data_IF_210226262688
#
_entry.id   IF_210226262688
#
_cell.length_a   1.000
_cell.length_b   1.000
_cell.length_c   1.000
_cell.angle_alpha   90.00
_cell.angle_beta   90.00
_cell.angle_gamma   90.00
#
_symmetry.space_group_name_H-M   'P 1'
#
loop_
_entity.id
_entity.type
_entity.pdbx_description
1 polymer ?
#
# COMPACT_ATOMS: atom_id res chain seq x y z
N UNK A 1 -4.18 -1.34 -41.13
CA UNK A 1 -5.25 -1.90 -40.34
C UNK A 1 -4.63 -1.82 -38.57
N UNK A 2 -4.55 -0.47 -37.99
CA UNK A 2 -3.66 -0.28 -36.76
C UNK A 2 -5.07 -0.36 -35.62
N UNK A 3 -5.17 -1.57 -34.77
CA UNK A 3 -5.97 -1.10 -33.71
C UNK A 3 -4.87 -0.62 -32.71
N UNK A 4 -5.43 0.84 -32.58
CA UNK A 4 -4.55 1.12 -30.88
C UNK A 4 -5.29 0.65 -29.88
N UNK A 5 -4.34 0.16 -29.16
CA UNK A 5 -4.55 -0.45 -27.96
C UNK A 5 -5.08 0.80 -26.90
N UNK A 6 -6.74 0.63 -26.98
CA UNK A 6 -7.46 1.05 -25.65
C UNK A 6 -6.96 1.08 -24.42
N UNK A 7 -6.61 1.96 -23.38
CA UNK A 7 -6.02 1.19 -21.99
C UNK A 7 -7.05 0.80 -21.49
N UNK A 8 -6.54 0.19 -20.11
CA UNK A 8 -7.89 -0.79 -19.01
C UNK A 8 -8.40 0.32 -18.91
N UNK A 9 -9.68 -0.39 -18.43
CA UNK A 9 -10.77 0.78 -17.87
C UNK A 9 -10.11 1.36 -16.49
N UNK A 10 -9.25 1.15 -15.58
CA UNK A 10 -8.74 1.75 -14.68
C UNK A 10 -8.03 2.95 -15.48
N UNK A 11 -6.89 2.70 -16.13
CA UNK A 11 -6.27 3.85 -17.02
C UNK A 11 -6.87 4.59 -17.52
N UNK A 12 -7.86 3.93 -18.05
CA UNK A 12 -9.28 5.09 -18.47
C UNK A 12 -10.19 5.75 -17.55
N UNK A 13 -10.23 5.40 -16.54
CA UNK A 13 -10.36 6.16 -15.42
C UNK A 13 -9.54 7.27 -14.28
N UNK A 14 -8.56 6.69 -14.80
CA UNK A 14 -7.42 7.58 -14.18
C UNK A 14 -6.95 8.89 -15.41
N UNK A 15 -7.19 8.46 -16.31
CA UNK A 15 -6.93 9.64 -17.22
C UNK A 15 -8.57 10.71 -17.20
N UNK A 16 -9.22 10.18 -17.38
CA UNK A 16 -10.51 10.87 -16.80
C UNK A 16 -10.29 12.26 -15.61
N UNK A 17 -9.97 11.72 -14.60
CA UNK A 17 -9.84 12.38 -13.42
C UNK A 17 -8.66 13.46 -13.46
N UNK A 18 -7.69 13.05 -14.37
CA UNK A 18 -6.69 13.87 -14.81
C UNK A 18 -6.98 15.33 -15.59
N UNK A 19 -8.44 14.73 -16.65
CA UNK A 19 -9.03 16.00 -17.50
C UNK A 19 -10.19 17.02 -16.80
N UNK A 20 -10.67 16.60 -15.76
CA UNK A 20 -11.35 17.37 -14.98
C UNK A 20 -10.64 18.82 -14.75
N UNK A 21 -10.77 20.28 -15.27
CA UNK A 21 -10.27 21.30 -15.46
C UNK A 21 -11.10 22.00 -13.58
N UNK A 22 -10.14 22.80 -13.47
CA UNK A 22 -10.49 23.26 -12.07
C UNK A 22 -11.15 24.71 -12.71
N UNK A 23 -12.27 24.65 -11.93
CA UNK A 23 -13.28 26.28 -12.32
C UNK A 23 -12.87 27.40 -12.35
N UNK A 24 -11.88 27.42 -11.95
CA UNK A 24 -10.87 29.11 -12.10
C UNK A 24 -9.43 29.21 -12.43
N UNK A 25 -8.76 29.54 -13.67
CA UNK A 25 -7.30 29.88 -13.44
C UNK A 25 -6.97 29.00 -14.99
N UNK A 26 -6.20 30.36 -15.73
CA UNK A 26 -4.96 29.77 -16.34
C UNK A 26 -3.52 29.75 -15.90
N UNK A 27 -3.09 28.23 -16.08
CA UNK A 27 -1.83 27.98 -15.71
C UNK A 27 -1.06 26.98 -16.15
N UNK A 28 -0.30 26.57 -16.83
CA UNK A 28 0.44 25.03 -17.20
C UNK A 28 1.04 24.96 -16.23
N UNK A 29 0.73 24.24 -15.63
CA UNK A 29 1.24 23.39 -14.20
C UNK A 29 0.59 21.97 -14.03
N UNK A 30 0.95 20.42 -14.10
CA UNK A 30 0.35 19.68 -12.99
C UNK A 30 0.61 19.81 -12.05
N UNK A 31 -0.25 20.76 -11.27
CA UNK A 31 -0.50 20.58 -9.91
C UNK A 31 -1.09 19.32 -9.53
N UNK A 32 0.10 18.75 -8.67
CA UNK A 32 -0.46 17.21 -7.89
C UNK A 32 -1.70 17.73 -6.73
N UNK A 33 -2.90 17.30 -6.93
CA UNK A 33 -3.87 17.29 -6.02
C UNK A 33 -3.29 17.39 -4.32
N UNK A 34 -3.40 18.16 -3.72
CA UNK A 34 -2.88 18.79 -2.50
C UNK A 34 -3.35 17.82 -1.99
N UNK A 35 -3.00 16.86 -1.38
CA UNK A 35 -2.94 15.80 -0.03
C UNK A 35 -3.74 16.28 1.04
N UNK A 36 -5.01 15.79 1.50
CA UNK A 36 -5.80 16.57 2.32
C UNK A 36 -5.46 16.29 3.68
N UNK A 37 -4.29 15.02 4.27
CA UNK A 37 -3.85 15.05 5.02
C UNK A 37 -2.50 14.14 4.81
N UNK A 38 -1.44 14.23 6.13
CA UNK A 38 0.12 13.26 5.88
C UNK A 38 0.12 12.32 5.44
N UNK A 39 0.75 11.71 4.64
CA UNK A 39 1.38 10.45 4.59
C UNK A 39 1.80 9.76 5.55
N UNK A 40 1.43 9.52 6.81
CA UNK A 40 2.86 8.28 7.94
C UNK A 40 2.84 7.10 7.52
N UNK A 41 4.16 6.96 7.51
CA UNK A 41 4.55 5.50 7.53
C UNK A 41 5.10 4.94 8.56
N UNK A 42 5.86 3.80 8.07
CA UNK A 42 6.62 2.89 9.08
C UNK A 42 7.77 2.67 8.71
N UNK A 43 9.20 3.34 9.06
CA UNK A 43 10.30 2.37 8.48
C UNK A 43 10.48 1.05 8.71
N UNK A 44 11.04 0.32 7.35
CA UNK A 44 11.11 -1.39 7.64
C UNK A 44 11.31 -1.80 8.62
N UNK A 45 13.00 -1.12 9.45
CA UNK A 45 13.24 -1.63 10.51
C UNK A 45 12.31 -1.70 12.05
N UNK A 46 11.40 -0.82 11.90
CA UNK A 46 10.70 -0.56 12.95
C UNK A 46 9.45 -1.81 12.75
N UNK A 47 8.84 -1.93 11.74
CA UNK A 47 8.40 -2.85 11.35
C UNK A 47 8.14 -4.46 11.53
N UNK A 48 9.59 -4.36 11.04
CA UNK A 48 10.29 -5.72 11.42
C UNK A 48 10.45 -5.74 13.08
N UNK A 49 10.30 -4.74 13.77
CA UNK A 49 9.98 -5.62 15.43
C UNK A 49 9.16 -5.38 15.59
N UNK A 50 7.87 -4.84 15.26
CA UNK A 50 6.71 -5.18 15.77
C UNK A 50 6.09 -6.54 16.12
N UNK A 51 5.71 -6.66 16.92
CA UNK A 51 4.55 -7.90 17.85
C UNK A 51 3.16 -7.23 17.34
N UNK A 52 2.63 -6.06 17.65
CA UNK A 52 1.44 -5.90 17.73
C UNK A 52 1.06 -5.04 16.68
N UNK A 53 0.33 -4.72 16.08
CA UNK A 53 -0.44 -3.66 15.30
C UNK A 53 -1.17 -2.33 15.98
N UNK A 54 -0.37 -1.46 16.41
CA UNK A 54 -1.48 -0.35 16.97
C UNK A 54 -1.51 0.92 16.42
N UNK A 55 -2.88 1.35 17.00
CA UNK A 55 -3.55 2.63 16.29
C UNK A 55 -2.09 3.74 15.79
N UNK A 56 -2.50 5.02 14.89
CA UNK A 56 -1.64 6.00 14.53
C UNK A 56 -1.04 6.86 16.18
N UNK A 57 -2.41 6.82 16.57
CA UNK A 57 -1.59 7.94 17.55
C UNK A 57 -0.77 7.56 18.38
N UNK A 58 -1.05 5.97 18.79
CA UNK A 58 0.31 5.36 19.64
C UNK A 58 1.19 5.31 19.26
N UNK A 59 1.84 4.76 17.82
CA UNK A 59 2.92 4.63 17.14
C UNK A 59 3.82 6.30 16.98
N UNK A 60 2.65 7.06 16.64
CA UNK A 60 3.00 8.76 16.92
C UNK A 60 3.49 9.43 18.33
N UNK A 61 2.88 8.64 19.18
CA UNK A 61 3.67 9.25 20.55
C UNK A 61 4.54 8.67 21.31
N UNK A 62 4.94 7.00 20.22
CA UNK A 62 6.45 6.67 20.39
C UNK A 62 7.29 7.18 19.71
N UNK A 63 7.14 7.43 18.44
CA UNK A 63 8.03 8.46 17.27
C UNK A 63 8.49 7.35 16.01
N UNK A 64 7.55 6.29 16.36
CA UNK A 64 7.42 5.29 15.16
C UNK A 64 7.16 5.36 14.30
N UNK A 65 6.09 6.52 13.89
CA UNK A 65 5.61 7.36 12.34
C UNK A 65 6.20 8.33 12.13
N UNK A 66 6.73 8.37 10.89
CA UNK A 66 7.33 9.05 10.07
C UNK A 66 6.20 9.84 9.04
N UNK A 67 6.02 11.20 8.99
CA UNK A 67 5.52 11.76 7.40
C UNK A 67 6.72 11.64 6.30
N UNK A 68 5.81 10.98 5.67
CA UNK A 68 6.78 10.17 4.23
C UNK A 68 6.28 11.84 3.21
N UNK A 69 7.37 12.23 2.57
CA UNK A 69 8.07 13.50 1.98
C UNK A 69 8.31 12.48 0.73
N UNK A 70 7.94 12.62 -0.57
CA UNK A 70 8.93 12.11 -1.77
C UNK A 70 9.82 13.66 -1.58
N UNK A 71 9.44 14.54 -1.45
CA UNK A 71 10.41 15.89 -2.49
C UNK A 71 11.50 15.62 -1.19
N UNK A 72 11.72 14.90 -0.53
CA UNK A 72 13.08 14.96 0.59
C UNK A 72 14.01 13.87 -0.20
N UNK A 73 14.61 14.20 -1.25
CA UNK A 73 16.03 13.55 -1.68
C UNK A 73 16.73 12.28 -1.00
N UNK A 74 16.31 12.13 -0.08
CA UNK A 74 17.25 11.13 1.14
C UNK A 74 16.13 10.39 1.63
N UNK A 75 14.94 10.38 1.54
CA UNK A 75 13.84 9.49 1.94
C UNK A 75 13.85 8.79 1.97
N UNK A 76 13.63 7.78 1.13
CA UNK A 76 13.49 6.57 0.12
C UNK A 76 12.18 6.44 0.03
N UNK A 77 12.23 4.78 0.05
CA UNK A 77 10.81 4.35 -0.78
C UNK A 77 9.69 4.18 -0.08
N UNK A 78 8.26 4.66 -0.40
CA UNK A 78 7.24 4.05 -0.03
C UNK A 78 6.66 2.73 -0.27
N UNK A 79 6.04 2.01 -0.04
CA UNK A 79 5.23 0.80 -0.15
C UNK A 79 3.92 0.31 0.62
N UNK A 80 2.88 0.80 0.03
CA UNK A 80 1.30 0.40 -0.10
C UNK A 80 1.22 -0.48 0.32
N UNK A 81 0.63 -0.95 1.34
CA UNK A 81 0.24 -2.21 2.20
C UNK A 81 -1.26 -2.12 2.05
N UNK A 82 -1.59 -3.40 0.72
CA UNK A 82 -2.93 -3.11 1.02
C UNK A 82 -3.57 -4.60 1.41
N UNK A 83 -4.58 -4.75 2.15
CA UNK A 83 -5.35 -5.64 3.11
C UNK A 83 -6.62 -6.11 3.67
N UNK A 84 -6.70 -6.85 4.18
CA UNK A 84 -8.37 -7.29 4.36
C UNK A 84 -8.63 -6.89 6.27
N UNK A 85 -9.72 -6.16 6.74
CA UNK A 85 -10.11 -5.26 7.99
C UNK A 85 -10.75 -7.54 8.18
N UNK A 86 -10.06 -7.86 9.69
CA UNK A 86 -10.72 -9.24 9.58
C UNK A 86 -11.68 -9.10 10.67
N UNK A 87 -11.63 -7.78 11.45
CA UNK A 87 -12.66 -7.88 12.43
C UNK A 87 -13.38 -6.32 12.37
N UNK A 88 -14.08 -5.86 13.12
CA UNK A 88 -14.83 -4.60 13.04
C UNK A 88 -13.78 -3.26 13.24
N UNK A 89 -13.23 -3.69 14.37
CA UNK A 89 -12.53 -2.20 15.49
C UNK A 89 -10.51 -2.24 15.08
N UNK A 90 -10.66 -3.74 14.17
CA UNK A 90 -9.01 -3.94 14.33
C UNK A 90 -8.56 -4.76 12.55
N UNK A 91 -7.88 -4.60 12.16
CA UNK A 91 -7.76 -5.29 10.66
C UNK A 91 -6.85 -6.34 11.05
N UNK A 92 -6.07 -6.51 12.25
CA UNK A 92 -5.21 -7.96 12.23
C UNK A 92 -5.01 -8.10 14.08
N UNK A 93 -6.16 -8.41 14.60
CA UNK A 93 -6.01 -7.84 16.49
C UNK A 93 -5.01 -9.46 16.45
N UNK A 94 -4.72 -10.43 15.72
CA UNK A 94 -3.84 -11.71 16.48
C UNK A 94 -2.32 -11.14 15.61
N UNK A 95 -2.11 -10.22 15.16
CA UNK A 95 -0.81 -10.31 14.21
C UNK A 95 -0.38 -11.09 13.37
N UNK A 96 -1.15 -11.97 12.62
CA UNK A 96 -1.23 -13.10 11.88
C UNK A 96 -1.36 -12.49 10.39
N UNK A 97 -1.94 -11.28 9.74
CA UNK A 97 -1.29 -10.77 8.71
C UNK A 97 -0.03 -10.47 8.59
N UNK A 98 0.10 -8.94 9.69
CA UNK A 98 1.20 -8.63 9.57
C UNK A 98 2.49 -9.37 9.71
N UNK A 99 2.41 -10.45 11.09
CA UNK A 99 3.61 -11.94 10.57
C UNK A 99 3.74 -11.95 9.46
N UNK A 100 2.65 -13.17 8.63
CA UNK A 100 3.26 -12.70 7.17
C UNK A 100 3.62 -12.36 6.63
N UNK A 101 3.45 -10.96 6.51
CA UNK A 101 4.09 -9.62 6.13
C UNK A 101 5.95 -9.64 6.10
N UNK A 102 6.07 -9.64 7.52
CA UNK A 102 7.76 -10.21 8.13
C UNK A 102 8.25 -10.63 7.59
N UNK A 103 7.54 -12.27 7.62
CA UNK A 103 8.35 -13.14 7.56
C UNK A 103 8.50 -13.29 5.57
N UNK A 104 7.65 -12.87 5.32
CA UNK A 104 7.72 -12.47 3.49
C UNK A 104 8.64 -11.79 3.15
N UNK A 105 8.86 -10.19 3.81
CA UNK A 105 9.78 -9.52 3.81
C UNK A 105 11.44 -10.11 4.12
N UNK A 106 11.23 -10.67 5.05
CA UNK A 106 12.68 -11.10 6.00
C UNK A 106 13.36 -12.27 4.29
N UNK A 107 12.35 -13.16 4.22
CA UNK A 107 12.64 -14.19 2.99
C UNK A 107 13.16 -13.37 1.50
N UNK A 108 12.34 -12.31 1.10
CA UNK A 108 12.55 -11.79 0.08
C UNK A 108 14.08 -10.90 0.29
N UNK A 109 14.33 -10.58 1.40
CA UNK A 109 15.11 -9.46 1.46
C UNK A 109 16.23 -10.25 2.32
N UNK A 110 16.28 -11.71 2.14
CA UNK A 110 17.54 -11.99 2.72
C UNK A 110 17.67 -13.12 1.62
N UNK A 111 16.84 -13.93 1.18
CA UNK A 111 17.08 -14.93 0.83
C UNK A 111 17.25 -15.34 -0.83
N UNK A 112 16.34 -14.01 -1.61
CA UNK A 112 15.99 -14.12 -2.67
C UNK A 112 16.81 -13.25 -3.65
N UNK A 113 17.00 -13.60 -5.27
CA UNK A 113 17.95 -12.48 -6.15
C UNK A 113 16.60 -11.91 -6.62
N UNK A 114 15.62 -12.28 -6.87
CA UNK A 114 14.25 -11.48 -7.45
C UNK A 114 13.00 -12.53 -7.04
N UNK A 115 12.35 -11.84 -7.39
CA UNK A 115 10.92 -12.04 -7.21
C UNK A 115 10.11 -12.50 -9.20
N UNK A 116 9.77 -13.68 -9.08
CA UNK A 116 9.30 -14.02 -10.42
C UNK A 116 8.08 -13.55 -10.74
N UNK A 117 7.65 -13.55 -11.75
CA UNK A 117 6.16 -13.08 -12.14
C UNK A 117 5.33 -14.64 -11.78
N UNK A 118 4.08 -14.14 -11.46
CA UNK A 118 2.88 -15.08 -11.98
C UNK A 118 2.67 -15.04 -13.03
N UNK A 119 2.22 -16.74 -13.51
CA UNK A 119 2.30 -16.97 -14.61
C UNK A 119 0.86 -15.96 -15.44
N UNK A 120 -0.02 -16.03 -14.16
CA UNK A 120 -1.25 -14.87 -14.98
C UNK A 120 -0.63 -13.39 -15.34
N UNK A 121 0.29 -12.58 -14.64
CA UNK A 121 0.82 -11.75 -14.93
C UNK A 121 1.93 -11.81 -16.10
N UNK A 122 2.63 -13.04 -16.62
CA UNK A 122 3.43 -13.27 -17.62
C UNK A 122 2.46 -13.35 -19.00
N UNK A 123 1.68 -14.27 -19.34
CA UNK A 123 0.02 -14.00 -20.18
C UNK A 123 -0.15 -13.29 -20.22
N UNK A 124 -0.60 -11.93 -19.38
CA UNK A 124 -1.72 -10.92 -19.63
C UNK A 124 -1.03 -9.44 -19.38
N UNK A 125 0.66 -9.63 -19.22
CA UNK A 125 1.33 -8.07 -19.35
C UNK A 125 2.24 -8.02 -19.92
N UNK A 126 2.20 -7.57 -21.62
CA UNK A 126 2.96 -7.76 -22.36
C UNK A 126 4.08 -6.87 -21.68
N UNK A 127 5.72 -7.71 -21.42
CA UNK A 127 6.57 -7.36 -21.37
C UNK A 127 6.67 -7.07 -19.47
N UNK A 128 6.11 -7.69 -18.67
CA UNK A 128 6.11 -7.45 -17.71
C UNK A 128 7.64 -8.38 -17.10
N UNK A 129 7.76 -7.78 -16.46
CA UNK A 129 9.39 -8.00 -15.64
C UNK A 129 9.30 -8.69 -14.19
N UNK A 130 10.69 -9.63 -13.51
CA UNK A 130 10.66 -9.56 -12.29
C UNK A 130 10.84 -8.84 -12.09
N UNK A 131 10.57 -8.88 -10.37
CA UNK A 131 11.31 -7.89 -9.44
C UNK A 131 12.45 -8.52 -8.60
N UNK A 132 13.59 -7.48 -8.80
CA UNK A 132 14.89 -7.73 -8.56
C UNK A 132 14.71 -7.40 -7.59
N UNK A 133 15.27 -8.28 -6.35
CA UNK A 133 15.52 -7.75 -4.84
C UNK A 133 16.36 -6.58 -4.68
N UNK A 134 17.13 -6.39 -5.41
CA UNK A 134 18.28 -5.34 -5.28
C UNK A 134 17.64 -3.52 -5.80
N UNK A 135 16.12 -3.68 -6.23
CA UNK A 135 15.30 -2.59 -6.30
C UNK A 135 14.71 -2.29 -5.17
N UNK A 136 14.28 -3.15 -4.09
CA UNK A 136 13.82 -2.85 -2.90
C UNK A 136 14.58 -2.73 -1.78
N UNK A 137 16.39 -3.50 -2.06
CA UNK A 137 17.03 -2.57 -0.98
C UNK A 137 17.97 -1.70 -1.42
N UNK A 138 17.64 -0.62 -2.48
CA UNK A 138 18.32 0.35 -3.04
C UNK A 138 17.93 1.43 -2.25
N UNK A 139 17.38 1.83 -1.79
CA UNK A 139 16.89 2.79 -0.69
C UNK A 139 16.13 2.31 0.79
N UNK A 140 15.94 3.06 1.40
CA UNK A 140 15.34 2.60 2.91
C UNK A 140 13.52 2.65 2.76
N UNK A 141 13.18 1.65 3.33
CA UNK A 141 11.51 1.13 2.66
C UNK A 141 10.66 2.00 4.19
N UNK A 142 9.61 2.28 3.48
CA UNK A 142 8.52 3.22 4.39
C UNK A 142 7.46 2.38 4.01
N UNK A 143 6.53 1.79 4.83
CA UNK A 143 5.40 1.07 4.95
C UNK A 143 4.41 1.88 5.25
N UNK A 144 3.10 2.51 4.51
CA UNK A 144 1.91 2.98 4.44
C UNK A 144 1.04 1.45 5.08
N UNK A 145 0.04 1.58 6.05
CA UNK A 145 -1.00 0.76 6.32
C UNK A 145 -1.81 1.40 7.13
N UNK A 146 -3.07 1.28 6.51
CA UNK A 146 -4.04 2.36 6.86
C UNK A 146 -4.59 2.49 8.58
N UNK A 147 -4.57 1.57 9.31
CA UNK A 147 -4.65 1.59 10.62
C UNK A 147 -3.94 2.24 11.47
N UNK A 148 -2.21 2.32 11.37
CA UNK A 148 -1.38 3.00 11.72
C UNK A 148 -1.20 4.49 10.98
N UNK A 149 -1.47 4.44 9.89
CA UNK A 149 -1.39 5.64 9.07
C UNK A 149 -2.10 6.33 9.17
N UNK A 150 -3.51 6.30 9.44
CA UNK A 150 -4.80 7.00 9.58
C UNK A 150 -5.06 6.91 11.08
N UNK A 151 -5.69 8.23 11.62
CA UNK A 151 -5.76 8.37 12.81
C UNK A 151 -6.71 6.95 12.96
N UNK A 152 -7.14 6.57 14.36
CA UNK A 152 -8.04 5.70 14.55
C UNK A 152 -8.93 6.51 15.96
N UNK A 153 -8.46 7.69 16.56
CA UNK A 153 -9.32 8.10 17.67
C UNK A 153 -10.68 9.22 16.82
N UNK A 154 -11.73 8.59 17.61
CA UNK A 154 -12.94 9.62 17.08
C UNK A 154 -12.79 10.45 17.62
N UNK A 155 -12.16 10.85 18.38
CA UNK A 155 -12.02 12.60 18.50
C UNK A 155 -11.39 13.60 17.53
N UNK A 156 -10.80 13.05 16.38
CA UNK A 156 -10.31 13.38 15.08
C UNK A 156 -10.87 12.87 13.81
N UNK A 157 -12.33 12.73 13.69
CA UNK A 157 -13.05 12.13 12.46
C UNK A 157 -12.57 12.66 11.35
N UNK A 158 -12.73 14.25 11.06
CA UNK A 158 -12.11 15.15 10.37
C UNK A 158 -10.88 14.91 9.50
N UNK A 159 -9.70 14.29 10.53
CA UNK A 159 -8.59 13.96 10.01
C UNK A 159 -8.22 12.52 9.84
N UNK A 160 -9.39 11.73 10.09
CA UNK A 160 -9.45 10.31 9.62
C UNK A 160 -10.17 10.19 8.33
N UNK A 161 -11.30 11.33 7.87
CA UNK A 161 -11.71 11.70 6.31
C UNK A 161 -10.55 11.87 5.26
N UNK A 162 -10.08 13.30 6.09
CA UNK A 162 -8.94 13.98 5.05
C UNK A 162 -7.78 12.42 4.76
N UNK A 163 -7.87 11.54 5.77
CA UNK A 163 -6.32 10.38 5.53
C UNK A 163 -7.26 9.96 4.46
N UNK A 164 -8.45 9.51 4.50
CA UNK A 164 -8.86 8.40 3.81
C UNK A 164 -9.18 8.98 1.83
N UNK A 165 -9.76 10.26 2.16
CA UNK A 165 -9.85 11.14 1.05
C UNK A 165 -8.34 11.04 0.04
N UNK A 166 -7.46 11.17 0.92
CA UNK A 166 -5.56 11.09 0.69
C UNK A 166 -5.46 9.57 -0.06
N UNK A 167 -5.96 8.21 0.21
CA UNK A 167 -5.46 6.98 -0.06
C UNK A 167 -4.81 7.02 -1.42
N UNK A 168 -5.80 7.57 -2.48
CA UNK A 168 -5.18 7.83 -3.77
C UNK A 168 -4.00 8.25 -4.24
N UNK A 169 -3.86 9.67 -3.61
CA UNK A 169 -2.63 10.13 -3.32
C UNK A 169 -1.34 9.11 -2.48
N UNK A 170 -1.33 8.35 -2.04
CA UNK A 170 -0.48 7.58 -1.27
C UNK A 170 -0.22 6.18 -1.84
N UNK A 171 -1.29 5.99 -2.59
CA UNK A 171 -0.77 5.26 -3.65
C UNK A 171 0.00 5.08 -4.67
N UNK A 172 -0.56 6.43 -5.31
CA UNK A 172 0.52 7.58 -6.41
C UNK A 172 2.13 7.28 -5.98
N UNK A 173 2.16 7.90 -4.69
CA UNK A 173 3.28 8.20 -4.14
C UNK A 173 4.19 6.99 -3.31
N UNK A 174 3.69 5.73 -3.62
CA UNK A 174 4.70 4.40 -3.70
C UNK A 174 5.32 3.77 -4.67
N UNK A 175 6.42 3.35 -4.44
CA UNK A 175 7.27 2.70 -5.48
C UNK A 175 6.47 1.46 -5.75
N UNK A 176 6.23 0.90 -4.03
CA UNK A 176 5.34 -0.86 -4.51
C UNK A 176 4.52 -0.88 -3.74
N UNK A 177 3.34 -1.40 -4.42
CA UNK A 177 2.33 -1.95 -4.10
C UNK A 177 2.33 -3.42 -3.65
N UNK A 178 1.90 -3.76 -2.18
CA UNK A 178 1.93 -4.68 -1.75
C UNK A 178 0.54 -5.43 -1.44
N UNK A 179 -0.15 -6.42 -1.89
CA UNK A 179 -1.43 -7.08 -1.68
C UNK A 179 -0.73 -8.19 -0.72
N UNK A 180 -1.41 -7.71 0.70
CA UNK A 180 -1.31 -8.73 1.89
C UNK A 180 -2.25 -9.66 2.07
N UNK A 181 -2.51 -10.87 1.33
CA UNK A 181 -3.71 -11.43 1.03
C UNK A 181 -3.61 -12.94 1.42
N UNK A 182 -2.97 -13.20 2.73
CA UNK A 182 -3.22 -14.60 3.80
C UNK A 182 -4.30 -15.14 3.90
N UNK A 183 -4.22 -16.56 4.20
CA UNK A 183 -5.59 -17.01 4.59
C UNK A 183 -5.68 -17.15 6.35
N UNK A 184 -6.29 -15.97 6.62
CA UNK A 184 -7.00 -16.11 8.53
C UNK A 184 -8.58 -16.04 8.34
N UNK A 185 -8.01 -16.97 9.87
CA UNK A 185 -10.16 -17.28 9.76
C UNK A 185 -10.29 -16.11 11.04
N UNK A 186 -11.22 -15.73 10.48
CA UNK A 186 -11.69 -14.34 11.11
C UNK A 186 -12.54 -14.93 13.06
N UNK A 187 -12.38 -14.58 13.58
CA UNK A 187 -12.56 -14.46 15.01
C UNK A 187 -13.86 -15.58 15.18
N UNK A 188 -14.81 -14.50 14.25
CA UNK A 188 -16.44 -14.83 14.04
C UNK A 188 -16.61 -15.98 13.39
N UNK A 189 -15.86 -16.92 12.83
CA UNK A 189 -16.40 -17.87 11.53
C UNK A 189 -16.41 -17.63 10.51
N UNK A 190 -16.29 -16.18 10.04
CA UNK A 190 -16.76 -16.06 8.49
C UNK A 190 -15.71 -16.68 7.36
N UNK A 191 -16.10 -17.67 6.58
CA UNK A 191 -14.94 -18.62 5.97
C UNK A 191 -14.65 -17.72 4.42
N UNK A 192 -13.71 -17.67 4.77
CA UNK A 192 -13.17 -17.17 3.21
C UNK A 192 -13.87 -18.19 2.10
N UNK A 193 -13.95 -18.02 1.42
CA UNK A 193 -14.58 -19.12 -0.07
C UNK A 193 -13.77 -19.14 -0.65
N UNK A 194 -12.40 -20.18 -0.23
CA UNK A 194 -11.24 -20.91 -1.14
C UNK A 194 -12.58 -21.65 -1.70
N UNK A 195 -12.12 -21.93 -3.43
CA UNK A 195 -12.18 -22.69 -4.44
C UNK A 195 -11.40 -24.00 -3.78
N UNK A 196 -12.08 -25.35 -3.77
CA UNK A 196 -11.22 -26.47 -3.15
C UNK A 196 -9.89 -26.26 -4.83
N UNK A 197 -8.50 -26.71 -4.31
CA UNK A 197 -7.48 -27.33 -4.58
C UNK A 197 -8.44 -28.36 -6.03
N UNK A 198 -8.77 -27.98 -7.23
CA UNK A 198 -8.26 -29.25 -8.38
C UNK A 198 -6.88 -30.35 -7.61
N UNK A 199 -7.14 -30.84 -6.98
CA UNK A 199 -5.48 -31.77 -7.02
C UNK A 199 -5.86 -32.46 -8.73
N UNK A 200 -4.49 -32.24 -9.45
CA UNK A 200 -4.25 -32.77 -10.80
C UNK A 200 -4.17 -34.57 -10.24
#
# INVERSE_FOLDING_TARGET
MSCLASGTPLQQYMRSLRRQPDPGGPGGGTARAARRFPMFTVPLKVLMKMTKIEAHEVLKARGELVEFDQSQQSMGQAVFVSHQWVSVHHPDPKFQQMRVLQEALSHVLDDLRYIPLDSTSETAVPGAKPLYVTELRSQPLFFWYDYFSCPQLHVNTHHLLNAIDSISEYVADSAFFFALCPTVVDPNGSRLLRRPRLVW
#
